data_IF_553773912789
#
_entry.id   IF_553773912789
#
_cell.length_a   1.000
_cell.length_b   1.000
_cell.length_c   1.000
_cell.angle_alpha   90.00
_cell.angle_beta   90.00
_cell.angle_gamma   90.00
#
_symmetry.space_group_name_H-M   'P 1'
#
loop_
_entity.id
_entity.type
_entity.pdbx_description
1 polymer ?
#
# COMPACT_ATOMS: atom_id res chain seq x y z
N UNK A 1 20.12 -13.06 13.70
CA UNK A 1 19.34 -13.21 12.54
C UNK A 1 18.03 -12.15 12.69
N UNK A 2 17.59 -11.46 11.87
CA UNK A 2 16.50 -10.32 11.84
C UNK A 2 15.63 -11.28 10.99
N UNK A 3 14.26 -11.29 11.71
CA UNK A 3 13.17 -11.75 11.14
C UNK A 3 12.57 -11.27 9.29
N UNK A 4 11.49 -11.51 9.20
CA UNK A 4 11.44 -10.89 7.75
C UNK A 4 10.76 -9.05 8.28
N UNK A 5 10.07 -9.39 9.37
CA UNK A 5 9.58 -7.90 9.54
C UNK A 5 10.51 -6.71 9.54
N UNK A 6 11.37 -7.61 10.44
CA UNK A 6 12.37 -6.54 11.38
C UNK A 6 13.29 -6.13 9.91
N UNK A 7 13.47 -6.89 9.14
CA UNK A 7 14.62 -6.41 8.02
C UNK A 7 14.05 -5.56 7.10
N UNK A 8 12.36 -5.67 6.73
CA UNK A 8 11.58 -4.67 6.42
C UNK A 8 11.51 -3.05 6.67
N UNK A 9 11.48 -3.81 8.31
CA UNK A 9 11.44 -1.60 8.95
C UNK A 9 13.07 -1.47 8.87
N UNK A 10 14.19 -2.34 9.06
CA UNK A 10 15.59 -1.80 8.66
C UNK A 10 15.57 -1.25 7.48
N UNK A 11 15.04 -1.52 6.12
CA UNK A 11 14.96 -1.13 5.01
C UNK A 11 14.45 -0.09 4.82
N UNK A 12 13.20 0.22 5.41
CA UNK A 12 12.49 1.43 5.35
C UNK A 12 13.09 2.68 6.06
N UNK A 13 13.66 2.30 7.06
CA UNK A 13 14.54 3.29 7.96
C UNK A 13 15.83 3.55 7.36
N UNK A 14 16.74 2.64 6.58
CA UNK A 14 17.99 3.54 5.45
C UNK A 14 17.06 4.14 4.26
N UNK A 15 15.75 4.04 3.68
CA UNK A 15 15.27 4.91 2.64
C UNK A 15 15.71 6.26 3.23
N UNK A 16 14.63 6.09 4.45
CA UNK A 16 14.17 7.66 5.26
C UNK A 16 15.61 8.33 5.72
N UNK A 17 16.58 7.75 5.92
CA UNK A 17 17.94 8.40 6.43
C UNK A 17 18.70 8.97 5.12
N UNK A 18 18.15 8.21 4.02
CA UNK A 18 18.77 9.08 2.77
C UNK A 18 18.35 10.26 2.38
N UNK A 19 17.25 10.69 2.77
CA UNK A 19 16.79 12.01 2.55
C UNK A 19 16.58 11.90 0.52
N UNK A 20 15.99 10.77 0.61
CA UNK A 20 15.72 10.87 -0.79
C UNK A 20 14.20 11.90 -1.49
N UNK A 21 14.21 12.06 -2.51
CA UNK A 21 12.79 13.06 -2.35
C UNK A 21 12.19 11.73 -3.18
N UNK A 22 12.18 10.50 -3.85
CA UNK A 22 11.25 9.58 -4.14
C UNK A 22 11.50 8.70 -3.34
N UNK A 23 10.47 7.61 -2.52
CA UNK A 23 10.61 6.61 -1.89
C UNK A 23 10.22 5.39 -2.43
N UNK A 24 10.29 4.70 -3.21
CA UNK A 24 9.62 3.20 -3.54
C UNK A 24 9.88 2.36 -2.37
N UNK A 25 8.31 2.22 -2.07
CA UNK A 25 8.23 0.90 -1.19
C UNK A 25 7.15 -0.44 -1.56
N UNK A 26 8.06 -1.09 -2.01
CA UNK A 26 7.74 -2.42 -2.79
C UNK A 26 7.29 -3.38 -2.07
N UNK A 27 5.60 -3.92 -1.53
CA UNK A 27 5.14 -4.48 -0.87
C UNK A 27 6.14 -4.57 0.82
N UNK A 28 6.39 -3.30 0.97
CA UNK A 28 7.06 -3.04 1.88
C UNK A 28 6.17 -3.61 4.16
N UNK A 29 5.38 -3.84 3.71
CA UNK A 29 4.61 -4.55 5.16
C UNK A 29 4.09 -5.99 4.54
N UNK A 30 4.56 -6.16 3.49
CA UNK A 30 4.04 -8.08 3.57
C UNK A 30 4.71 -9.29 4.71
N UNK A 31 5.75 -8.62 5.18
CA UNK A 31 5.80 -9.59 6.58
C UNK A 31 5.35 -9.30 7.83
N UNK A 32 4.25 -8.08 8.14
CA UNK A 32 4.29 -7.75 8.94
C UNK A 32 2.50 -8.44 9.23
N UNK A 33 2.22 -8.17 10.64
CA UNK A 33 0.92 -8.57 10.67
C UNK A 33 0.24 -7.46 10.78
N UNK A 34 -1.52 -7.39 10.24
CA UNK A 34 -2.13 -6.19 9.90
C UNK A 34 -1.85 -5.18 10.88
N UNK A 35 -1.68 -5.31 11.92
CA UNK A 35 -1.73 -4.29 12.78
C UNK A 35 -0.65 -3.14 12.87
N UNK A 36 0.31 -3.84 12.83
CA UNK A 36 2.13 -3.28 12.48
C UNK A 36 2.16 -2.88 11.41
N UNK A 37 1.66 -3.60 10.10
CA UNK A 37 1.49 -3.06 8.73
C UNK A 37 1.09 -1.59 8.44
N UNK A 38 -0.57 -1.15 9.26
CA UNK A 38 -1.42 -0.31 9.33
C UNK A 38 -0.48 0.70 9.83
N UNK A 39 0.53 0.88 10.96
CA UNK A 39 1.25 1.64 12.11
C UNK A 39 2.53 1.49 11.05
N UNK A 40 3.17 0.98 10.51
CA UNK A 40 4.19 1.49 9.33
C UNK A 40 3.91 1.78 8.11
N UNK A 41 2.55 1.97 7.60
CA UNK A 41 1.69 2.68 6.74
C UNK A 41 1.41 3.68 6.71
N UNK A 42 1.19 4.20 7.96
CA UNK A 42 0.62 5.75 8.75
C UNK A 42 1.81 6.73 8.63
N UNK A 43 2.57 5.71 9.39
CA UNK A 43 3.58 6.95 9.61
C UNK A 43 4.85 6.48 8.25
N UNK A 44 4.57 6.08 7.31
CA UNK A 44 5.43 6.01 5.65
C UNK A 44 4.67 7.58 5.33
N UNK A 45 3.09 7.90 5.22
CA UNK A 45 2.42 8.31 4.74
C UNK A 45 2.49 9.93 5.35
N UNK A 46 2.62 10.01 6.43
CA UNK A 46 2.48 11.01 7.73
C UNK A 46 3.97 11.86 6.87
N UNK A 47 4.91 11.20 6.36
CA UNK A 47 6.08 12.08 6.14
C UNK A 47 5.78 13.22 5.30
N UNK A 48 6.34 14.65 5.35
CA UNK A 48 6.02 15.33 4.72
C UNK A 48 7.20 15.88 3.47
N UNK A 49 6.94 16.44 2.24
CA UNK A 49 7.73 16.62 1.58
C UNK A 49 8.05 15.33 0.66
N UNK A 50 7.51 14.25 0.73
CA UNK A 50 8.68 13.19 0.54
C UNK A 50 7.57 12.57 -0.58
N UNK A 51 7.70 12.61 -1.86
CA UNK A 51 6.97 11.24 -2.91
C UNK A 51 7.15 9.96 -2.64
N UNK A 52 5.81 9.40 -2.70
CA UNK A 52 6.56 8.11 -2.20
C UNK A 52 5.42 6.99 -3.64
N UNK A 53 5.90 6.10 -3.92
CA UNK A 53 5.05 4.77 -4.70
C UNK A 53 5.26 3.73 -4.25
N UNK A 54 4.13 3.36 -3.44
CA UNK A 54 3.67 2.19 -2.71
C UNK A 54 3.58 0.76 -3.70
N UNK A 55 3.82 0.08 -4.23
CA UNK A 55 3.08 -1.27 -4.48
C UNK A 55 2.70 -1.58 -3.44
N UNK A 56 1.25 -2.88 -3.68
CA UNK A 56 1.39 -3.57 -2.58
C UNK A 56 -0.48 -4.21 -3.36
N UNK A 57 -0.75 -5.40 -2.85
CA UNK A 57 -2.09 -6.02 -2.88
C UNK A 57 -2.76 -5.69 -1.60
N UNK A 58 -2.52 -5.37 -0.58
CA UNK A 58 -3.53 -5.29 0.95
C UNK A 58 -4.53 -4.00 0.31
N UNK A 59 -5.89 -4.28 0.61
CA UNK A 59 -6.84 -4.06 0.54
C UNK A 59 -7.61 -3.06 1.41
N UNK A 60 -6.63 -2.61 2.34
CA UNK A 60 -6.96 -1.74 3.56
C UNK A 60 -7.79 0.00 3.07
N UNK A 61 -9.41 -0.07 3.13
CA UNK A 61 -9.70 1.31 2.63
C UNK A 61 -9.34 2.32 3.35
N UNK A 62 -8.77 2.46 4.72
CA UNK A 62 -8.78 3.73 5.16
C UNK A 62 -7.41 4.18 4.46
N UNK A 63 -6.01 3.47 4.30
CA UNK A 63 -5.34 3.65 3.79
C UNK A 63 -5.57 4.02 2.18
N UNK A 64 -6.30 3.24 1.85
CA UNK A 64 -6.19 3.73 0.23
C UNK A 64 -6.99 4.70 -0.07
N UNK A 65 -7.44 5.63 1.02
CA UNK A 65 -8.17 7.11 0.65
C UNK A 65 -7.02 8.08 0.88
N UNK A 66 -5.67 7.20 1.92
CA UNK A 66 -5.05 8.87 2.09
C UNK A 66 -3.91 8.60 0.79
N UNK A 67 -3.97 8.10 -0.17
CA UNK A 67 -3.13 7.78 -1.40
C UNK A 67 -3.81 9.16 -2.19
N UNK A 68 -3.07 9.84 -3.08
CA UNK A 68 -3.43 10.85 -4.24
C UNK A 68 -3.99 10.40 -4.97
N UNK A 69 -3.71 9.27 -5.83
CA UNK A 69 -3.60 8.16 -6.98
C UNK A 69 -3.66 6.71 -6.64
N UNK A 70 -4.31 6.25 -7.41
CA UNK A 70 -3.87 4.66 -6.97
C UNK A 70 -3.91 4.32 -8.83
N UNK A 71 -3.00 3.31 -8.78
CA UNK A 71 -2.84 2.69 -10.26
C UNK A 71 -3.28 1.47 -10.30
N UNK A 72 -4.12 0.70 -10.42
CA UNK A 72 -4.06 -0.78 -11.19
C UNK A 72 -3.97 -1.47 -12.07
N UNK A 73 -3.01 -2.26 -11.88
CA UNK A 73 -2.23 -3.30 -13.00
C UNK A 73 -2.39 -4.64 -13.35
N UNK A 74 -3.02 -4.83 -14.58
CA UNK A 74 -3.57 -5.80 -14.83
C UNK A 74 -2.65 -6.38 -16.45
N UNK A 75 -2.28 -7.86 -16.30
CA UNK A 75 -1.86 -7.98 -17.50
C UNK A 75 -0.48 -7.30 -17.97
N UNK A 76 0.33 -6.67 -17.11
CA UNK A 76 1.02 -5.68 -17.35
C UNK A 76 1.15 -4.18 -18.06
N UNK A 77 -0.12 -4.14 -18.00
CA UNK A 77 -0.92 -2.77 -18.41
C UNK A 77 -1.78 -1.78 -16.98
N UNK A 78 -1.51 -0.84 -16.74
CA UNK A 78 -2.40 0.26 -15.90
C UNK A 78 -3.69 -0.15 -16.63
N UNK A 79 -4.92 -0.69 -15.85
CA UNK A 79 -6.33 -0.81 -16.34
C UNK A 79 -7.28 0.39 -15.84
N UNK A 80 -6.69 1.09 -14.42
CA UNK A 80 -7.48 2.27 -14.09
C UNK A 80 -6.81 2.98 -12.94
N UNK A 81 -6.81 3.92 -13.12
CA UNK A 81 -5.86 4.93 -12.36
C UNK A 81 -7.29 6.19 -11.56
N UNK A 82 -7.03 6.46 -10.46
CA UNK A 82 -7.56 7.61 -9.70
C UNK A 82 -7.62 7.46 -8.16
N UNK A 83 -8.57 7.91 -7.36
CA UNK A 83 -8.82 7.66 -6.14
C UNK A 83 -9.40 6.92 -5.66
N UNK A 84 -9.50 6.33 -4.50
CA UNK A 84 -9.96 5.57 -3.93
C UNK A 84 -11.70 5.20 -3.58
N UNK A 85 -11.98 6.62 -3.99
CA UNK A 85 -13.70 6.26 -3.83
C UNK A 85 -14.02 6.78 -5.51
N UNK A 86 -13.47 7.11 -6.21
CA UNK A 86 -13.21 6.82 -7.64
C UNK A 86 -13.68 5.51 -8.57
N UNK A 87 -12.18 4.95 -7.94
CA UNK A 87 -12.25 3.25 -8.48
C UNK A 87 -13.29 2.65 -7.82
N UNK A 88 -14.22 2.90 -6.54
CA UNK A 88 -14.60 1.91 -6.27
C UNK A 88 -16.00 2.57 -6.67
N UNK A 89 -16.58 4.06 -6.88
CA UNK A 89 -17.95 4.02 -7.62
C UNK A 89 -17.95 3.66 -9.48
N UNK A 90 -16.84 3.52 -10.23
CA UNK A 90 -16.63 3.08 -11.32
C UNK A 90 -16.57 1.44 -11.59
N UNK A 91 -16.92 0.77 -10.06
CA UNK A 91 -17.32 -1.02 -9.80
C UNK A 91 -16.10 -1.60 -11.06
N UNK A 92 -14.79 -1.52 -11.11
CA UNK A 92 -13.83 -2.03 -11.69
C UNK A 92 -12.88 -2.70 -11.74
N UNK A 93 -11.98 -2.97 -11.58
CA UNK A 93 -11.15 -3.79 -11.24
C UNK A 93 -10.79 -3.81 -9.69
N UNK A 94 -10.80 -2.84 -9.46
CA UNK A 94 -10.46 -1.95 -7.94
C UNK A 94 -11.51 -2.53 -7.21
N UNK A 95 -12.67 -1.89 -7.34
CA UNK A 95 -13.76 -3.12 -6.85
C UNK A 95 -13.70 -4.32 -6.53
N UNK A 96 -13.29 -4.64 -7.96
CA UNK A 96 -13.59 -6.37 -7.91
C UNK A 96 -12.57 -7.11 -6.61
N UNK A 97 -11.58 -6.27 -6.82
CA UNK A 97 -10.43 -7.23 -5.97
C UNK A 97 -10.59 -6.54 -4.27
N UNK A 98 -11.34 -5.41 -4.57
CA UNK A 98 -11.95 -5.03 -2.79
C UNK A 98 -12.31 -5.72 -2.79
N UNK A 99 -13.67 -5.99 -2.89
CA UNK A 99 -15.01 -6.78 -2.80
C UNK A 99 -14.50 -8.49 -2.11
N UNK A 100 -13.70 -8.96 -3.07
CA UNK A 100 -12.96 -10.05 -2.85
C UNK A 100 -12.14 -10.63 -1.39
N UNK A 101 -11.27 -9.48 -1.12
CA UNK A 101 -10.22 -9.46 -0.42
C UNK A 101 -11.24 -9.20 0.84
N UNK A 102 -12.67 -8.74 1.27
CA UNK A 102 -13.33 -8.50 2.32
C UNK A 102 -14.27 -9.30 2.52
N UNK A 103 -14.67 -10.42 1.44
CA UNK A 103 -15.51 -11.59 1.59
C UNK A 103 -14.45 -12.62 2.14
N UNK A 104 -12.98 -12.70 1.43
CA UNK A 104 -11.90 -13.84 2.28
C UNK A 104 -12.05 -13.50 3.64
N UNK A 105 -12.04 -12.18 4.20
CA UNK A 105 -11.56 -11.70 5.60
C UNK A 105 -12.33 -12.16 6.63
N UNK A 106 -13.94 -12.02 6.21
CA UNK A 106 -15.42 -12.54 6.82
C UNK A 106 -15.32 -14.08 6.42
N UNK A 107 -14.90 -14.65 5.71
CA UNK A 107 -14.77 -16.10 5.63
C UNK A 107 -14.28 -16.65 6.24
N UNK A 108 -12.66 -16.32 7.30
CA UNK A 108 -11.76 -16.56 8.47
C UNK A 108 -11.51 -16.52 9.47
#
# INVERSE_FOLDING_TARGET
MLSGGERQRVSIARALMQDAPVMLADEATAALDAQTARAVADAILDIEGLTRVIVTHRMDARLMRRYDEILVLHGGTICEHGTFDDLMARRGMLYSLYTVSQADEKSA
#
